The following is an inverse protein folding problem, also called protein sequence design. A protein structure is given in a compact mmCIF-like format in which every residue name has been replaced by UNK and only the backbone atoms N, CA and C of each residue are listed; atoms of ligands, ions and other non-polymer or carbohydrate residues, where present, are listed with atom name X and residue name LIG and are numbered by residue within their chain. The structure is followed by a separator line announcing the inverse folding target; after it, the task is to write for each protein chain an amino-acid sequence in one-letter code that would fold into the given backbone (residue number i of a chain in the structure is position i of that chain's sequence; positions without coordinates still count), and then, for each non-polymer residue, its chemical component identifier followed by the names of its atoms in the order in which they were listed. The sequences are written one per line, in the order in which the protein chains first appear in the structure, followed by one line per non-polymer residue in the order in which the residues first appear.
data_IF_487222275281
#
_entry.id   IF_487222275281
#
_cell.length_a   1.000
_cell.length_b   1.000
_cell.length_c   1.000
_cell.angle_alpha   90.00
_cell.angle_beta   90.00
_cell.angle_gamma   90.00
#
_symmetry.space_group_name_H-M   'P 1'
#
loop_
_entity.id
_entity.type
_entity.pdbx_description
1 polymer ?
#
# COMPACT_ATOMS: atom_id res chain seq x y z
N UNK A 1 -8.07 -22.45 -9.29
CA UNK A 1 -8.21 -22.96 -7.45
C UNK A 1 -6.70 -22.48 -7.00
N UNK A 2 -6.66 -21.42 -6.44
CA UNK A 2 -5.28 -20.45 -6.02
C UNK A 2 -5.66 -21.77 -4.40
N UNK A 3 -4.37 -21.48 -3.61
CA UNK A 3 -4.61 -22.61 -2.61
C UNK A 3 -4.33 -21.60 -1.36
N UNK A 4 -5.15 -22.01 -0.27
CA UNK A 4 -5.03 -20.95 1.04
C UNK A 4 -3.53 -20.93 1.05
N UNK A 5 -2.83 -19.47 0.98
CA UNK A 5 -1.96 -19.15 2.10
C UNK A 5 -2.01 -18.68 3.27
N UNK A 6 -1.46 -19.50 3.85
CA UNK A 6 -1.35 -19.61 5.28
C UNK A 6 -0.19 -18.66 5.66
N UNK A 7 -0.33 -17.22 5.48
CA UNK A 7 0.97 -16.66 5.82
C UNK A 7 0.41 -15.87 7.38
N UNK A 8 0.79 -16.35 8.47
CA UNK A 8 0.98 -15.20 9.61
C UNK A 8 0.98 -13.91 9.73
N UNK A 9 0.83 -13.00 8.34
CA UNK A 9 1.05 -11.69 8.49
C UNK A 9 -0.27 -11.20 8.43
N UNK A 10 -0.17 -10.17 9.33
CA UNK A 10 -1.29 -9.56 10.01
C UNK A 10 -2.02 -8.92 8.83
N UNK A 11 -1.09 -8.51 8.20
CA UNK A 11 -1.45 -8.14 7.12
C UNK A 11 -1.65 -8.63 5.58
N UNK A 12 -2.72 -8.90 5.31
CA UNK A 12 -3.29 -9.95 4.04
C UNK A 12 -1.93 -10.06 2.87
N UNK A 13 -2.11 -11.29 2.20
CA UNK A 13 -1.20 -11.26 0.84
C UNK A 13 -1.95 -10.87 -0.67
N UNK A 14 -1.14 -9.31 -0.73
CA UNK A 14 -1.90 -9.00 -2.26
C UNK A 14 -1.67 -9.76 -3.41
N UNK A 15 -2.14 -9.46 -4.22
CA UNK A 15 -1.52 -9.84 -5.62
C UNK A 15 -0.79 -8.92 -6.59
N UNK A 16 -1.08 -8.12 -5.82
CA UNK A 16 -0.74 -6.53 -6.70
C UNK A 16 -0.46 -5.17 -5.47
N UNK A 17 0.72 -4.87 -5.59
CA UNK A 17 1.17 -3.74 -4.92
C UNK A 17 1.09 -2.54 -5.57
N UNK A 18 0.33 -1.41 -4.99
CA UNK A 18 0.38 -0.27 -5.60
C UNK A 18 1.73 1.40 -4.79
N UNK A 19 2.51 1.39 -5.05
CA UNK A 19 3.45 2.35 -4.12
C UNK A 19 2.68 3.90 -4.95
N UNK A 20 2.24 4.66 -3.82
CA UNK A 20 1.21 5.85 -4.50
C UNK A 20 1.96 6.97 -3.83
N UNK A 21 2.57 8.04 -4.52
CA UNK A 21 3.02 8.81 -3.49
C UNK A 21 1.94 10.53 -4.15
N UNK A 22 1.54 10.72 -3.22
CA UNK A 22 0.81 12.12 -3.58
C UNK A 22 -0.19 11.99 -4.47
N UNK A 23 -0.91 11.08 -4.53
CA UNK A 23 -1.94 10.77 -5.63
C UNK A 23 -3.07 10.02 -4.66
N UNK A 24 -3.31 8.56 -5.57
CA UNK A 24 -4.96 7.67 -4.97
C UNK A 24 -4.60 7.47 -3.32
N UNK A 25 -5.48 7.57 -2.55
CA UNK A 25 -7.21 8.17 -2.68
C UNK A 25 -7.05 9.19 -1.97
N UNK A 26 -6.54 10.22 -1.95
CA UNK A 26 -6.05 11.89 -1.63
C UNK A 26 -5.91 13.28 -2.68
N UNK A 27 -5.60 12.49 -3.70
CA UNK A 27 -6.07 13.49 -4.93
C UNK A 27 -6.34 13.35 -5.66
N UNK A 28 -7.76 14.12 -6.52
CA UNK A 28 -8.15 13.64 -7.76
C UNK A 28 -7.20 14.27 -8.96
N UNK A 29 -7.83 13.33 -9.80
CA UNK A 29 -6.55 13.77 -11.18
C UNK A 29 -6.73 12.47 -12.39
N UNK A 30 -5.85 12.35 -13.07
CA UNK A 30 -5.57 11.64 -14.19
C UNK A 30 -5.39 10.18 -13.61
N UNK A 31 -4.21 10.51 -13.01
CA UNK A 31 -3.66 9.26 -12.14
C UNK A 31 -4.12 8.50 -11.02
N UNK A 32 -4.75 8.81 -10.28
CA UNK A 32 -6.17 8.29 -9.30
C UNK A 32 -7.27 7.77 -9.67
N UNK A 33 -7.68 8.27 -10.70
CA UNK A 33 -8.75 7.99 -11.34
C UNK A 33 -8.79 6.84 -12.28
N UNK A 34 -7.41 6.77 -12.65
CA UNK A 34 -7.45 5.68 -13.30
C UNK A 34 -6.68 4.36 -12.57
N UNK A 35 -5.88 4.76 -11.42
CA UNK A 35 -5.63 3.75 -10.18
C UNK A 35 -7.06 3.60 -9.15
N UNK A 36 -7.98 3.96 -9.11
CA UNK A 36 -9.25 3.47 -8.77
C UNK A 36 -10.25 2.31 -9.77
N UNK A 37 -9.90 3.07 -10.92
CA UNK A 37 -11.04 1.84 -12.05
C UNK A 37 -9.93 0.71 -12.19
N UNK A 38 -8.67 1.00 -12.19
CA UNK A 38 -7.79 -0.53 -12.49
C UNK A 38 -8.08 -1.69 -11.14
N UNK A 39 -8.35 -0.80 -9.68
CA UNK A 39 -8.81 -2.01 -8.68
C UNK A 39 -10.43 -2.12 -8.81
N UNK A 40 -11.01 -1.58 -9.29
CA UNK A 40 -12.42 -1.77 -9.50
C UNK A 40 -13.01 -2.76 -10.58
N UNK A 41 -12.07 -2.47 -11.55
CA UNK A 41 -12.83 -2.91 -13.07
C UNK A 41 -11.65 -4.64 -12.50
N UNK A 42 -10.95 -4.87 -12.05
CA UNK A 42 -10.47 -6.24 -11.52
C UNK A 42 -10.27 -6.67 -10.34
N UNK A 43 -11.97 -7.30 -10.13
CA UNK A 43 -12.63 -8.09 -8.55
C UNK A 43 -11.69 -8.72 -8.40
N UNK A 44 -10.90 -9.64 -8.76
CA UNK A 44 -10.43 -10.97 -8.98
C UNK A 44 -9.18 -10.98 -8.31
N UNK A 45 -8.72 -9.64 -8.84
CA UNK A 45 -7.12 -9.21 -7.54
C UNK A 45 -7.27 -8.61 -6.62
N UNK A 46 -6.59 -9.40 -5.29
CA UNK A 46 -6.18 -8.76 -4.34
C UNK A 46 -5.17 -6.99 -4.71
N UNK A 47 -5.88 -6.15 -3.74
CA UNK A 47 -4.69 -5.04 -3.63
C UNK A 47 -4.12 -4.40 -2.53
N UNK A 48 -2.51 -4.47 -2.43
CA UNK A 48 -2.03 -3.94 -1.41
C UNK A 48 -1.55 -1.70 -2.16
N UNK A 49 -1.95 -1.17 -1.15
CA UNK A 49 -1.74 0.49 -1.47
C UNK A 49 -0.78 0.68 -0.24
N UNK A 50 0.23 1.34 -0.73
CA UNK A 50 1.36 2.09 -0.07
C UNK A 50 1.11 3.24 -0.51
N UNK A 51 0.96 4.31 0.11
CA UNK A 51 0.86 5.88 0.16
C UNK A 51 2.03 6.45 0.67
N UNK A 52 2.18 7.33 -0.10
CA UNK A 52 3.50 8.05 0.38
C UNK A 52 2.77 9.47 0.38
N UNK A 53 2.76 10.29 2.15
CA UNK A 53 2.54 11.96 1.58
C UNK A 53 3.39 12.60 2.31
N UNK A 54 3.25 13.58 2.88
CA UNK A 54 4.25 14.61 3.31
C UNK A 54 3.86 14.46 4.60
N UNK A 55 2.91 15.16 5.06
CA UNK A 55 2.17 14.90 6.30
C UNK A 55 0.80 14.49 6.62
N UNK A 56 0.68 14.02 7.32
CA UNK A 56 -1.08 13.51 7.77
C UNK A 56 -1.77 14.83 7.55
N UNK A 57 -1.22 16.14 8.18
CA UNK A 57 -2.30 16.93 8.47
C UNK A 57 -2.64 17.52 6.85
N UNK A 58 -1.96 17.53 5.87
CA UNK A 58 -1.86 17.55 5.01
C UNK A 58 -2.42 16.72 3.50
N UNK A 59 -2.65 15.57 3.97
CA UNK A 59 -3.26 14.35 3.38
C UNK A 59 -5.11 14.60 4.40
N UNK A 60 -5.33 15.75 2.91
CA UNK A 60 -7.10 15.65 3.34
C UNK A 60 -7.61 14.44 3.67
N UNK A 61 -9.36 14.77 3.53
CA UNK A 61 -9.50 13.77 3.55
C UNK A 61 -9.66 13.10 1.82
N UNK A 62 -10.06 11.86 2.04
CA UNK A 62 -10.18 10.35 1.07
C UNK A 62 -10.82 11.01 0.39
N UNK A 63 -10.62 11.35 -1.24
CA UNK A 63 -11.50 11.71 -2.43
C UNK A 63 -12.05 10.89 -3.09
N UNK A 64 -11.68 9.19 -2.77
CA UNK A 64 -12.05 7.93 -3.20
C UNK A 64 -12.59 6.67 -1.82
N UNK A 65 -13.42 6.47 -1.97
CA UNK A 65 -13.90 5.33 -1.03
C UNK A 65 -12.87 3.93 -1.90
N UNK A 66 -12.51 3.66 -0.41
CA UNK A 66 -11.68 2.62 -0.43
C UNK A 66 -12.11 0.98 -0.97
N UNK A 67 -12.07 0.34 -2.26
CA UNK A 67 -12.31 -1.01 -3.05
C UNK A 67 -12.84 -2.20 -1.59
N UNK A 68 -13.04 -3.05 -2.08
CA UNK A 68 -12.97 -4.05 -0.70
C UNK A 68 -12.17 -5.12 -0.90
N UNK A 69 -11.65 -5.30 -2.20
CA UNK A 69 -10.26 -6.16 -3.29
C UNK A 69 -8.99 -4.97 -2.38
N UNK A 70 -9.45 -4.03 -2.23
CA UNK A 70 -7.61 -3.50 -1.59
C UNK A 70 -7.90 -4.09 -0.11
N UNK A 71 -7.00 -5.26 0.31
CA UNK A 71 -6.73 -5.63 1.22
C UNK A 71 -5.88 -5.25 2.52
N UNK A 72 -4.81 -4.23 1.82
CA UNK A 72 -4.15 -3.50 2.63
C UNK A 72 -4.04 -1.86 2.66
N UNK A 73 -4.05 -0.74 2.91
CA UNK A 73 -3.68 0.21 3.04
C UNK A 73 -2.79 0.74 4.40
N UNK A 74 -1.56 1.28 3.44
CA UNK A 74 -0.71 1.85 4.29
C UNK A 74 -0.39 3.19 4.03
N UNK A 75 -0.28 3.33 5.15
CA UNK A 75 0.11 5.39 4.55
C UNK A 75 1.49 6.06 5.62
N UNK A 76 2.11 5.77 4.73
CA UNK A 76 3.32 6.51 4.95
C UNK A 76 3.27 8.13 5.29
N UNK A 77 3.73 9.16 5.97
CA UNK A 77 4.33 10.38 5.98
C UNK A 77 5.95 10.73 6.18
N UNK A 78 5.78 10.88 5.55
CA UNK A 78 7.71 11.37 5.12
C UNK A 78 8.36 12.30 6.14
N UNK A 79 7.67 13.43 6.50
CA UNK A 79 7.95 14.56 7.53
C UNK A 79 7.38 14.32 9.00
N UNK A 80 7.04 13.03 9.02
CA UNK A 80 6.80 12.53 10.77
C UNK A 80 7.92 11.81 11.25
N UNK A 81 8.19 12.01 12.50
CA UNK A 81 9.45 12.05 13.09
C UNK A 81 8.90 10.21 13.28
N UNK A 82 9.87 9.09 12.96
CA UNK A 82 9.56 7.89 13.00
C UNK A 82 9.35 6.64 14.45
N UNK A 83 8.91 6.37 15.09
CA UNK A 83 9.64 6.02 16.15
C UNK A 83 10.84 5.31 16.50
N UNK A 84 11.27 5.71 17.92
CA UNK A 84 13.09 5.00 18.02
C UNK A 84 13.36 3.63 17.17
N UNK A 85 12.19 2.38 17.46
CA UNK A 85 12.47 1.43 17.45
C UNK A 85 12.54 1.32 15.64
N UNK A 86 12.06 2.25 15.11
CA UNK A 86 11.64 2.24 13.42
C UNK A 86 13.29 3.24 12.72
N UNK A 87 13.84 3.70 13.82
CA UNK A 87 14.65 4.39 13.65
C UNK A 87 16.10 3.38 13.38
N UNK A 88 16.00 2.29 13.60
CA UNK A 88 17.13 1.24 13.22
C UNK A 88 16.88 0.50 12.34
N UNK A 89 17.78 0.44 11.47
CA UNK A 89 17.63 -0.25 10.01
C UNK A 89 16.96 -1.85 10.20
N UNK A 90 16.09 -1.78 9.42
CA UNK A 90 15.34 -3.56 9.30
C UNK A 90 16.31 -4.18 9.05
N UNK A 91 16.14 -5.74 9.45
CA UNK A 91 17.17 -6.86 9.62
C UNK A 91 16.29 -7.07 7.70
N UNK A 92 16.81 -6.98 6.45
CA UNK A 92 15.98 -7.87 5.42
C UNK A 92 16.22 -9.10 5.74
N UNK A 93 15.38 -9.62 5.49
CA UNK A 93 15.19 -11.58 5.49
C UNK A 93 15.45 -12.23 4.78
N UNK A 94 16.71 -13.45 5.21
CA UNK A 94 17.42 -13.95 4.67
C UNK A 94 16.98 -14.51 3.45
N UNK A 95 15.41 -14.64 3.32
CA UNK A 95 14.89 -14.84 1.87
C UNK A 95 14.99 -13.86 0.95
N UNK A 96 14.80 -12.32 1.54
CA UNK A 96 14.89 -11.44 0.51
C UNK A 96 16.41 -11.58 -0.11
N UNK A 97 17.25 -11.82 0.95
CA UNK A 97 18.79 -11.56 0.22
C UNK A 97 19.24 -12.59 -0.78
N UNK A 98 18.17 -13.64 -1.30
CA UNK A 98 18.78 -14.74 -2.09
C UNK A 98 18.15 -14.62 -3.57
N UNK A 99 16.93 -13.78 -4.19
CA UNK A 99 16.44 -13.52 -4.90
C UNK A 99 16.85 -12.54 -5.95
N UNK A 100 17.95 -11.87 -5.40
CA UNK A 100 17.70 -10.47 -6.30
C UNK A 100 19.61 -10.95 -6.70
N UNK A 101 20.13 -11.76 -7.49
CA UNK A 101 21.15 -12.47 -8.40
C UNK A 101 21.03 -13.55 -9.13
#
# INVERSE_FOLDING_TARGET
MKPPSTSSDPHGIADVCLVLEGTYPYVQGGVSSWVHQIITEMPDLTFAIFYLGSTREQASRRRYDIPSNVVVLEEVFLFEPLPDEALAPGKISAALKGEFY
#
